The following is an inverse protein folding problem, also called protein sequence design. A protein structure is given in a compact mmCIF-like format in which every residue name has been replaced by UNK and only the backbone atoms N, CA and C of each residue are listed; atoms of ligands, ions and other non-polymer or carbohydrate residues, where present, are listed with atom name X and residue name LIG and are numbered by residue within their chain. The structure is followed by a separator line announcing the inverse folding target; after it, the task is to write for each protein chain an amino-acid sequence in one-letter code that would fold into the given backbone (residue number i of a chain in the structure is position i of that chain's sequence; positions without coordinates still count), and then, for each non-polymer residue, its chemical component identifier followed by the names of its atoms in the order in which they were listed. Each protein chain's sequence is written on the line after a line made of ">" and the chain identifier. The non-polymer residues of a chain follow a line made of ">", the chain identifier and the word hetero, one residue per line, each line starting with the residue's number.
data_IF_117587427997
#
_entry.id   IF_117587427997
#
_cell.length_a   1.000
_cell.length_b   1.000
_cell.length_c   1.000
_cell.angle_alpha   90.00
_cell.angle_beta   90.00
_cell.angle_gamma   90.00
#
_symmetry.space_group_name_H-M   'P 1'
#
loop_
_entity.id
_entity.type
_entity.pdbx_description
1 polymer ?
#
# COMPACT_ATOMS: atom_id res chain seq x y z
N UNK A 1 -28.16 16.63 17.63
CA UNK A 1 -27.25 17.80 17.48
C UNK A 1 -26.03 16.74 16.36
N UNK A 2 -26.32 16.37 15.54
CA UNK A 2 -25.73 15.53 14.42
C UNK A 2 -24.06 16.44 13.96
N UNK A 3 -23.28 16.02 13.87
CA UNK A 3 -22.31 16.67 13.47
C UNK A 3 -21.57 16.07 12.07
N UNK A 4 -22.23 16.89 10.69
CA UNK A 4 -21.45 16.25 9.45
C UNK A 4 -19.98 16.84 9.23
N UNK A 5 -19.50 15.34 9.44
CA UNK A 5 -17.97 15.90 9.11
C UNK A 5 -17.69 14.96 7.91
N UNK A 6 -17.83 15.53 6.91
CA UNK A 6 -16.94 14.87 5.37
C UNK A 6 -16.11 13.99 5.37
N UNK A 7 -15.66 14.12 6.50
CA UNK A 7 -14.18 13.42 6.08
C UNK A 7 -13.90 12.67 7.23
N UNK A 8 -15.23 11.53 7.93
CA UNK A 8 -15.54 11.04 9.28
C UNK A 8 -14.44 9.65 8.94
N UNK A 9 -14.19 9.09 10.41
CA UNK A 9 -13.49 7.81 10.12
C UNK A 9 -13.70 7.31 8.88
N UNK A 10 -12.54 5.95 8.42
CA UNK A 10 -13.25 5.65 7.42
C UNK A 10 -13.81 3.92 7.80
N UNK A 11 -15.02 4.05 8.08
CA UNK A 11 -15.89 3.25 8.37
C UNK A 11 -15.68 1.98 7.20
N UNK A 12 -15.61 1.03 8.17
CA UNK A 12 -15.27 -0.54 7.65
C UNK A 12 -16.49 -0.87 6.77
N UNK A 13 -17.59 -1.10 8.10
CA UNK A 13 -18.90 -1.14 7.36
C UNK A 13 -19.43 -0.71 6.79
N UNK A 14 -19.18 0.91 6.46
CA UNK A 14 -19.86 1.55 4.94
C UNK A 14 -18.37 0.73 3.81
N UNK A 15 -17.72 0.53 3.80
CA UNK A 15 -16.95 0.32 3.01
C UNK A 15 -17.12 -1.56 2.89
N UNK A 16 -17.31 -2.31 3.36
CA UNK A 16 -17.65 -3.29 3.19
C UNK A 16 -19.33 -3.38 2.80
N UNK A 17 -20.32 -2.58 2.89
CA UNK A 17 -21.39 -2.19 2.40
C UNK A 17 -21.52 -1.95 1.52
N UNK A 18 -20.49 -0.64 0.77
CA UNK A 18 -20.45 -0.44 -0.57
C UNK A 18 -19.43 -1.64 -1.66
N UNK A 19 -18.87 -2.45 -1.09
CA UNK A 19 -18.16 -3.74 -1.96
C UNK A 19 -19.39 -4.78 -2.01
N UNK A 20 -19.86 -4.82 -0.86
CA UNK A 20 -21.21 -5.76 -0.65
C UNK A 20 -21.87 -4.71 -2.34
N UNK A 21 -22.49 -3.67 -2.42
CA UNK A 21 -22.85 -3.06 -3.40
C UNK A 21 -22.56 -2.94 -4.79
N UNK A 22 -20.85 -2.73 -4.67
CA UNK A 22 -20.17 -3.20 -6.01
C UNK A 22 -20.18 -5.07 -6.41
N UNK A 23 -21.23 -5.69 -5.76
CA UNK A 23 -20.86 -6.89 -6.33
C UNK A 23 -19.55 -7.88 -5.73
N UNK A 24 -18.44 -7.40 -5.23
CA UNK A 24 -17.41 -7.86 -4.56
C UNK A 24 -17.58 -8.18 -3.21
N UNK A 25 -18.37 -8.77 -2.76
CA UNK A 25 -18.91 -9.96 -1.50
C UNK A 25 -17.89 -11.17 -1.34
N UNK A 26 -17.47 -11.43 -0.23
CA UNK A 26 -16.61 -11.92 0.20
C UNK A 26 -15.49 -12.97 -0.56
N UNK A 27 -14.01 -11.76 0.20
CA UNK A 27 -12.72 -12.28 -0.78
C UNK A 27 -12.56 -14.16 -0.72
N UNK A 28 -12.84 -14.81 0.24
CA UNK A 28 -13.01 -15.99 0.34
C UNK A 28 -13.80 -17.04 -0.91
N UNK A 29 -14.67 -16.00 -1.64
CA UNK A 29 -15.32 -16.64 -3.18
C UNK A 29 -15.14 -15.88 -4.09
N UNK A 30 -13.60 -15.16 -4.51
CA UNK A 30 -13.39 -14.29 -5.60
C UNK A 30 -13.23 -15.34 -6.92
N UNK A 31 -14.33 -15.60 -7.57
CA UNK A 31 -14.74 -16.01 -8.74
C UNK A 31 -14.06 -15.68 -10.06
N UNK A 32 -12.96 -15.80 -10.79
CA UNK A 32 -12.22 -15.61 -11.46
C UNK A 32 -13.18 -15.20 -12.70
N UNK A 33 -13.89 -15.81 -13.26
CA UNK A 33 -14.96 -15.84 -14.14
C UNK A 33 -15.91 -14.55 -13.71
N UNK A 34 -16.08 -14.34 -12.71
CA UNK A 34 -17.60 -13.49 -12.03
C UNK A 34 -16.67 -11.24 -12.35
N UNK A 35 -15.48 -11.61 -12.01
CA UNK A 35 -14.31 -11.12 -12.01
C UNK A 35 -13.98 -10.36 -13.29
N UNK A 36 -13.77 -11.05 -14.28
CA UNK A 36 -13.66 -11.38 -15.69
C UNK A 36 -14.94 -10.34 -16.43
N UNK A 37 -16.28 -10.81 -16.17
CA UNK A 37 -17.56 -10.41 -16.54
C UNK A 37 -17.36 -9.16 -15.75
N UNK A 38 -17.07 -8.96 -14.67
CA UNK A 38 -17.21 -7.64 -14.39
C UNK A 38 -16.50 -6.10 -15.10
N UNK A 39 -15.16 -6.91 -15.03
CA UNK A 39 -14.03 -5.73 -16.08
C UNK A 39 -14.78 -6.10 -17.34
N UNK A 40 -15.10 -6.88 -18.29
CA UNK A 40 -15.61 -6.40 -19.52
C UNK A 40 -17.05 -5.35 -19.59
N UNK A 41 -17.90 -5.49 -18.31
CA UNK A 41 -18.99 -4.51 -18.04
C UNK A 41 -18.36 -3.16 -17.72
N UNK A 42 -17.15 -2.95 -16.86
CA UNK A 42 -16.49 -1.95 -16.67
C UNK A 42 -15.83 -0.87 -17.55
N UNK A 43 -15.12 -2.05 -18.61
CA UNK A 43 -14.62 -1.58 -19.86
C UNK A 43 -15.16 -0.93 -20.82
N UNK A 44 -16.61 -1.60 -20.92
CA UNK A 44 -17.50 -1.00 -21.76
C UNK A 44 -18.09 0.43 -21.61
N UNK A 45 -18.11 0.85 -20.03
CA UNK A 45 -18.63 1.81 -19.32
C UNK A 45 -17.55 3.72 -19.63
N UNK A 46 -16.51 2.90 -20.36
CA UNK A 46 -15.23 4.15 -20.33
C UNK A 46 -14.46 3.85 -19.31
N UNK A 47 -14.41 2.87 -18.05
CA UNK A 47 -13.55 2.92 -16.77
C UNK A 47 -12.40 1.76 -16.78
N UNK A 48 -12.53 1.06 -18.06
CA UNK A 48 -11.10 -0.32 -17.89
C UNK A 48 -9.62 0.21 -18.07
N UNK A 49 -10.06 1.61 -18.24
CA UNK A 49 -8.24 2.59 -18.10
C UNK A 49 -8.06 3.14 -16.60
N UNK A 50 -9.05 2.99 -15.65
CA UNK A 50 -9.07 3.46 -14.48
C UNK A 50 -8.83 2.32 -13.34
N UNK A 51 -8.94 1.08 -13.79
CA UNK A 51 -8.95 -0.18 -13.19
C UNK A 51 -7.20 -0.44 -13.52
N UNK A 52 -6.56 -0.25 -14.09
CA UNK A 52 -4.60 -0.27 -13.72
C UNK A 52 -4.47 0.71 -13.27
N UNK A 53 -5.05 1.82 -12.62
CA UNK A 53 -3.96 3.23 -12.02
C UNK A 53 -4.73 2.97 -10.51
N UNK A 54 -4.26 2.33 -9.79
CA UNK A 54 -4.28 2.55 -7.99
C UNK A 54 -4.05 4.12 -7.64
N UNK A 55 -4.67 4.36 -6.28
CA UNK A 55 -4.52 5.35 -5.80
C UNK A 55 -3.25 5.69 -5.36
N UNK A 56 -1.76 5.05 -5.48
CA UNK A 56 -0.77 4.59 -5.18
C UNK A 56 -0.09 4.68 -6.54
N UNK A 57 -0.90 5.09 -7.86
CA UNK A 57 0.03 4.94 -8.88
C UNK A 57 -0.40 6.67 -9.06
N UNK A 58 -1.39 7.32 -8.79
CA UNK A 58 -1.83 8.57 -8.72
C UNK A 58 -1.00 9.71 -7.98
N UNK A 59 -0.93 9.46 -6.93
CA UNK A 59 -0.17 10.07 -6.21
C UNK A 59 -0.20 8.96 -4.52
N UNK A 60 1.12 8.70 -4.99
CA UNK A 60 2.01 7.70 -3.62
C UNK A 60 2.22 8.21 -2.55
N UNK A 61 2.18 10.11 -2.63
CA UNK A 61 2.64 10.43 -1.51
C UNK A 61 1.62 10.26 -0.18
N UNK A 62 -0.01 10.44 -1.16
CA UNK A 62 -1.38 10.49 -0.65
C UNK A 62 -1.63 8.93 0.01
N UNK A 63 -0.97 8.19 -0.74
CA UNK A 63 -1.03 6.90 -0.67
C UNK A 63 -0.48 6.42 0.70
N UNK A 64 0.70 6.86 0.62
CA UNK A 64 1.73 6.75 1.77
C UNK A 64 1.03 7.30 3.31
N UNK A 65 0.27 8.21 3.40
CA UNK A 65 0.08 9.05 4.19
C UNK A 65 -1.47 8.73 4.76
N UNK A 66 -2.48 7.65 3.82
CA UNK A 66 -3.10 7.00 4.75
C UNK A 66 -3.09 5.53 5.24
N UNK A 67 -1.74 5.20 4.62
CA UNK A 67 -1.35 4.51 5.09
C UNK A 67 -1.03 4.43 6.35
N UNK A 68 -0.28 5.65 6.58
CA UNK A 68 0.95 5.64 8.03
C UNK A 68 -0.56 6.10 8.89
N UNK A 69 -1.84 6.75 8.45
CA UNK A 69 -2.91 7.27 9.15
C UNK A 69 -3.68 5.78 9.65
N UNK A 70 -3.37 4.87 8.83
CA UNK A 70 -4.21 3.23 9.20
C UNK A 70 -3.62 2.87 10.44
N UNK A 71 -2.45 2.94 9.85
CA UNK A 71 -1.02 2.44 10.79
C UNK A 71 -1.25 2.89 12.37
N UNK A 72 -1.46 4.20 12.27
CA UNK A 72 -1.45 5.01 13.45
C UNK A 72 -3.11 4.89 14.32
N UNK A 73 -3.93 4.24 13.39
CA UNK A 73 -5.35 3.77 14.25
C UNK A 73 -5.33 2.70 14.90
N UNK A 74 -4.64 1.37 14.18
CA UNK A 74 -4.49 0.34 15.04
C UNK A 74 -3.21 0.05 16.33
N UNK A 75 -2.26 1.13 16.05
CA UNK A 75 -1.49 1.43 17.25
C UNK A 75 -2.36 2.01 17.94
N UNK A 76 -3.23 2.93 18.24
CA UNK A 76 -4.32 3.55 18.98
C UNK A 76 -5.40 2.04 19.87
N UNK A 77 -5.88 1.53 19.02
CA UNK A 77 -6.65 0.70 19.40
C UNK A 77 -6.22 -0.36 19.75
N UNK A 78 -4.54 -1.11 20.03
CA UNK A 78 -3.92 -1.76 20.68
C UNK A 78 -3.61 -1.29 22.09
N UNK A 79 -3.66 -0.69 22.67
CA UNK A 79 -3.95 0.13 23.43
C UNK A 79 -3.06 1.75 23.46
N UNK A 80 -3.54 2.07 24.96
CA UNK A 80 -2.90 3.59 25.22
C UNK A 80 -1.49 3.70 24.87
N UNK A 81 -1.39 5.06 24.42
CA UNK A 81 0.48 5.79 24.28
C UNK A 81 -0.03 7.03 25.02
N UNK A 82 0.30 6.80 26.17
CA UNK A 82 0.51 8.03 27.49
C UNK A 82 1.52 9.24 26.69
N UNK A 83 1.29 10.38 26.76
CA UNK A 83 2.60 11.14 26.80
C UNK A 83 3.79 10.96 27.53
N UNK A 84 5.08 11.20 27.38
CA UNK A 84 6.20 10.52 28.27
C UNK A 84 6.58 12.47 28.72
N UNK A 85 6.82 11.86 29.91
CA UNK A 85 7.24 12.75 31.23
C UNK A 85 8.73 13.35 31.06
N UNK A 86 8.82 14.82 31.18
CA UNK A 86 10.29 14.56 31.42
C UNK A 86 11.36 14.02 32.27
N UNK A 87 10.57 13.08 33.67
CA UNK A 87 12.03 12.44 34.13
C UNK A 87 11.63 10.81 33.56
N UNK A 88 10.39 10.62 32.78
CA UNK A 88 10.86 9.36 32.47
C UNK A 88 11.58 9.44 30.43
N UNK A 89 11.59 10.03 29.90
CA UNK A 89 12.52 10.54 29.08
C UNK A 89 13.40 10.28 29.72
N UNK A 90 13.74 10.93 30.75
CA UNK A 90 15.78 11.38 31.13
C UNK A 90 15.97 9.41 32.18
N UNK A 91 15.29 8.75 32.47
CA UNK A 91 15.12 7.02 32.66
C UNK A 91 15.65 6.57 31.73
N UNK A 92 14.84 6.60 30.70
CA UNK A 92 15.27 5.54 29.48
C UNK A 92 16.62 6.18 29.04
N UNK A 93 16.88 7.15 28.92
CA UNK A 93 18.64 7.63 28.79
C UNK A 93 19.52 7.43 29.55
N UNK A 94 19.13 6.85 30.68
CA UNK A 94 20.05 6.69 32.00
C UNK A 94 19.99 5.29 31.85
N UNK A 95 19.20 4.73 31.51
CA UNK A 95 19.41 2.89 31.53
C UNK A 95 19.91 3.16 30.24
N UNK A 96 20.05 3.66 28.91
CA UNK A 96 20.51 2.93 27.56
C UNK A 96 22.25 3.01 28.11
N UNK A 97 22.58 4.49 28.84
CA UNK A 97 23.88 4.41 28.62
C UNK A 97 24.68 3.57 29.74
N UNK A 98 23.83 3.14 30.92
CA UNK A 98 24.41 2.05 31.54
C UNK A 98 24.57 1.01 31.00
N UNK A 99 23.10 0.10 30.09
CA UNK A 99 23.17 -0.89 29.68
C UNK A 99 24.64 -1.17 28.73
N UNK A 100 24.59 -0.14 27.96
CA UNK A 100 25.87 0.21 27.26
C UNK A 100 27.32 0.39 27.70
N UNK A 101 27.55 0.74 28.73
CA UNK A 101 28.31 0.08 29.56
C UNK A 101 29.04 -1.29 29.93
N UNK A 102 28.07 -1.72 30.28
CA UNK A 102 27.95 -3.10 30.25
C UNK A 102 28.23 -3.75 28.87
N UNK A 103 27.39 -3.65 28.22
CA UNK A 103 27.53 -4.32 26.68
C UNK A 103 28.85 -4.22 25.76
N UNK A 104 29.68 -2.77 26.01
CA UNK A 104 31.04 -2.66 25.24
C UNK A 104 31.96 -3.04 25.53
N UNK A 105 32.02 -3.68 26.87
CA UNK A 105 33.12 -4.64 27.31
C UNK A 105 33.07 -5.81 26.63
N UNK A 106 31.92 -6.95 26.45
CA UNK A 106 31.42 -7.85 25.65
C UNK A 106 31.34 -8.02 24.00
N UNK A 107 30.72 -6.82 23.64
CA UNK A 107 30.73 -6.53 22.21
C UNK A 107 31.75 -6.09 21.22
N UNK A 108 31.88 -6.64 20.36
CA UNK A 108 32.66 -5.86 19.07
C UNK A 108 32.21 -5.39 18.19
N UNK A 109 30.57 -4.89 18.41
CA UNK A 109 29.78 -3.87 17.43
C UNK A 109 30.00 -2.05 18.17
N UNK A 110 30.23 -1.69 17.33
CA UNK A 110 30.55 -0.18 17.50
C UNK A 110 29.18 0.28 17.93
N UNK A 111 29.27 1.66 18.84
CA UNK A 111 28.01 2.39 18.96
C UNK A 111 27.75 2.65 17.82
N UNK A 112 25.83 3.22 18.14
CA UNK A 112 25.34 3.76 16.76
C UNK A 112 25.59 5.41 17.18
N UNK A 113 26.38 5.86 17.79
CA UNK A 113 26.65 7.31 17.93
C UNK A 113 25.93 8.19 18.61
N UNK A 114 24.53 7.89 18.49
CA UNK A 114 23.18 8.33 18.57
C UNK A 114 22.91 8.21 20.58
N UNK A 115 22.47 9.59 20.56
CA UNK A 115 21.71 9.49 21.88
C UNK A 115 20.35 8.58 21.76
N UNK A 116 20.28 7.42 22.99
CA UNK A 116 18.71 7.73 23.13
C UNK A 116 17.92 8.61 23.28
N UNK A 117 16.73 7.61 22.54
CA UNK A 117 15.11 8.78 23.02
C UNK A 117 13.95 8.03 23.33
N UNK A 118 13.38 8.12 24.49
CA UNK A 118 12.06 7.55 24.69
C UNK A 118 10.98 8.35 23.92
N UNK A 119 10.51 7.29 23.09
CA UNK A 119 9.12 8.04 22.01
C UNK A 119 8.16 7.11 21.83
N UNK A 120 6.63 7.72 21.65
CA UNK A 120 5.46 6.99 21.89
C UNK A 120 5.17 6.35 20.76
N UNK A 121 4.29 5.49 20.96
CA UNK A 121 4.09 4.56 19.32
C UNK A 121 4.05 5.08 18.31
N UNK A 122 2.75 5.93 18.54
CA UNK A 122 2.71 7.01 17.79
C UNK A 122 3.90 7.78 16.91
N UNK A 123 4.39 8.63 17.99
CA UNK A 123 5.57 9.33 16.98
C UNK A 123 6.44 8.45 16.34
N UNK A 124 6.73 6.94 17.04
CA UNK A 124 8.00 6.22 16.28
C UNK A 124 7.18 5.68 14.82
N UNK A 125 5.81 5.28 14.62
CA UNK A 125 5.23 5.52 13.37
C UNK A 125 5.88 6.71 12.48
N UNK A 126 5.62 7.81 13.20
CA UNK A 126 5.58 9.12 12.38
C UNK A 126 7.26 9.10 11.74
N UNK A 127 8.23 9.11 12.77
CA UNK A 127 10.06 8.67 12.24
C UNK A 127 10.25 7.76 11.97
N UNK A 128 10.07 6.54 11.60
CA UNK A 128 10.04 5.63 11.20
C UNK A 128 9.29 5.75 9.48
N UNK A 129 8.40 6.15 9.30
CA UNK A 129 7.38 6.09 8.18
C UNK A 129 8.46 5.78 6.51
N UNK A 130 9.16 7.03 7.19
CA UNK A 130 10.18 7.36 5.43
C UNK A 130 10.85 6.13 5.31
N UNK A 131 11.74 5.73 6.60
CA UNK A 131 12.32 4.02 6.43
C UNK A 131 11.25 2.94 6.04
N UNK A 132 10.26 3.05 6.21
CA UNK A 132 9.50 1.61 5.92
C UNK A 132 9.23 2.12 4.44
N UNK A 133 9.00 3.43 3.93
CA UNK A 133 8.44 4.12 2.60
C UNK A 133 9.57 3.24 1.77
N UNK A 134 11.04 3.54 2.37
CA UNK A 134 12.14 3.40 1.24
C UNK A 134 12.51 1.64 0.93
N UNK A 135 11.98 1.33 2.30
CA UNK A 135 12.02 -0.58 2.17
C UNK A 135 10.89 -1.11 0.83
N UNK A 136 10.12 -0.63 1.11
CA UNK A 136 8.57 -1.15 0.34
C UNK A 136 8.54 -0.68 -1.37
N UNK A 137 8.92 0.36 -1.26
CA UNK A 137 8.49 1.50 -2.65
C UNK A 137 9.33 0.45 -3.76
N UNK A 138 10.70 0.09 -3.63
CA UNK A 138 11.50 -0.96 -4.56
C UNK A 138 10.35 -2.28 -5.17
N UNK A 139 9.53 -2.51 -3.95
CA UNK A 139 8.86 -4.11 -4.30
C UNK A 139 7.29 -3.42 -4.96
N UNK A 140 7.26 -2.84 -4.66
CA UNK A 140 5.77 -2.12 -5.65
C UNK A 140 6.17 -1.75 -6.84
N UNK A 141 7.36 -1.15 -7.20
CA UNK A 141 7.67 -1.02 -8.69
C UNK A 141 8.20 -2.13 -9.33
N UNK A 142 8.90 -3.06 -8.88
CA UNK A 142 9.23 -4.43 -8.78
C UNK A 142 8.09 -5.53 -9.31
N UNK A 143 6.98 -5.24 -8.83
CA UNK A 143 5.69 -5.72 -8.87
C UNK A 143 5.18 -5.44 -10.19
N UNK A 144 4.78 -3.44 -10.33
CA UNK A 144 4.24 -3.52 -11.36
C UNK A 144 5.28 -3.41 -13.01
N UNK A 145 6.38 -3.67 -12.72
CA UNK A 145 6.98 -3.61 -13.80
C UNK A 145 6.72 -5.31 -14.43
N UNK A 146 6.78 -6.39 -13.33
CA UNK A 146 6.90 -7.72 -13.39
C UNK A 146 5.45 -8.38 -14.42
N UNK A 147 3.99 -6.94 -13.93
CA UNK A 147 2.64 -7.07 -14.44
C UNK A 147 2.61 -6.93 -15.62
N UNK A 148 3.70 -5.57 -15.90
CA UNK A 148 3.69 -5.30 -17.17
C UNK A 148 4.57 -5.69 -18.52
N UNK A 149 5.60 -6.71 -18.20
CA UNK A 149 6.03 -7.67 -19.17
C UNK A 149 5.49 -8.92 -18.90
N UNK A 150 4.55 -9.40 -17.87
CA UNK A 150 3.61 -10.47 -18.14
C UNK A 150 2.42 -10.13 -19.27
N UNK A 151 1.84 -9.05 -19.38
CA UNK A 151 0.86 -8.42 -19.96
C UNK A 151 1.51 -8.01 -21.22
N UNK A 152 2.61 -8.11 -22.05
CA UNK A 152 3.66 -7.98 -22.82
C UNK A 152 3.44 -8.83 -23.58
N UNK A 153 3.84 -10.27 -22.81
CA UNK A 153 4.40 -11.59 -23.07
C UNK A 153 3.28 -12.26 -23.38
N UNK A 154 1.93 -12.00 -23.01
CA UNK A 154 0.48 -12.83 -23.79
C UNK A 154 -0.04 -12.25 -24.50
N UNK A 155 0.21 -10.54 -24.78
CA UNK A 155 -0.42 -9.92 -26.11
C UNK A 155 0.47 -10.12 -27.47
N UNK A 156 1.37 -10.81 -27.39
CA UNK A 156 2.40 -11.15 -28.55
C UNK A 156 2.22 -12.57 -29.38
N UNK A 157 1.28 -13.21 -28.24
CA UNK A 157 1.38 -14.60 -29.22
C UNK A 157 0.03 -15.07 -29.80
N UNK A 158 -0.72 -14.68 -29.16
CA UNK A 158 -2.22 -14.76 -29.87
C UNK A 158 -2.69 -13.93 -30.45
N UNK A 159 -2.40 -12.38 -30.46
CA UNK A 159 -3.14 -11.37 -31.28
C UNK A 159 -2.21 -11.46 -33.25
N UNK A 160 -0.95 -12.34 -33.21
CA UNK A 160 -0.07 -11.96 -34.20
C UNK A 160 -0.69 -13.20 -35.72
N UNK A 161 -1.26 -14.56 -35.15
CA UNK A 161 -2.28 -15.52 -36.28
C UNK A 161 -3.22 -15.12 -36.57
N UNK A 162 -4.02 -14.05 -35.53
CA UNK A 162 -5.39 -14.16 -36.24
C UNK A 162 -5.21 -12.62 -36.73
N UNK A 163 -4.59 -12.21 -36.63
CA UNK A 163 -4.43 -10.73 -37.80
C UNK A 163 -3.89 -11.22 -38.62
N UNK A 164 -2.92 -11.82 -38.68
CA UNK A 164 -2.40 -12.20 -39.98
C UNK A 164 -3.40 -12.99 -41.05
N UNK A 165 -4.32 -13.81 -40.17
CA UNK A 165 -5.18 -15.09 -41.32
C UNK A 165 -6.81 -13.68 -41.38
N UNK A 166 -6.97 -12.27 -40.94
CA UNK A 166 -7.21 -11.24 -41.44
C UNK A 166 -6.72 -10.11 -42.41
N UNK A 167 -5.59 -9.99 -42.25
CA UNK A 167 -5.03 -9.10 -43.32
C UNK A 167 -5.27 -9.28 -44.82
N UNK A 168 -5.42 -10.14 -45.35
CA UNK A 168 -5.95 -10.45 -46.82
C UNK A 168 -7.28 -10.18 -47.25
N UNK A 169 -8.21 -9.42 -46.19
CA UNK A 169 -9.49 -9.55 -46.37
C UNK A 169 -9.77 -8.25 -46.73
N UNK A 170 -8.81 -7.07 -46.14
CA UNK A 170 -8.79 -5.92 -46.31
C UNK A 170 -8.64 -4.94 -47.31
N UNK A 171 -7.05 -5.79 -48.21
CA UNK A 171 -6.87 -5.63 -49.08
C UNK A 171 -7.54 -5.47 -50.37
N UNK A 172 -8.27 -4.44 -51.02
CA UNK A 172 -9.18 -4.28 -51.96
C UNK A 172 -8.23 -4.17 -53.29
N UNK A 173 -8.24 -4.83 -54.27
CA UNK A 173 -7.77 -4.63 -55.73
C UNK A 173 -7.11 -3.49 -55.86
N UNK A 174 -6.40 -3.05 -56.47
CA UNK A 174 -6.21 -1.71 -57.76
C UNK A 174 -7.22 -1.79 -58.82
N UNK A 175 -7.78 -0.89 -59.33
CA UNK A 175 -8.21 -0.12 -60.57
C UNK A 175 -9.83 -0.72 -60.72
#
# INVERSE_FOLDING_TARGET
>A
MSSNNPFGPFDFEQLKKMLEQLGLGDASQLNLEDLLAQVSRMGQAGGGAMFGMTNADRDPDAAWRTTLAAARQIAAEAGGDPELTPPERAAVVDTERLAQSWLSAVTSFQETGRPARAITRGAWLEETGDGWRAVVEPIINGIAEALQRGAAAGATEETDPLTQMLAPCCAAPPR
#
